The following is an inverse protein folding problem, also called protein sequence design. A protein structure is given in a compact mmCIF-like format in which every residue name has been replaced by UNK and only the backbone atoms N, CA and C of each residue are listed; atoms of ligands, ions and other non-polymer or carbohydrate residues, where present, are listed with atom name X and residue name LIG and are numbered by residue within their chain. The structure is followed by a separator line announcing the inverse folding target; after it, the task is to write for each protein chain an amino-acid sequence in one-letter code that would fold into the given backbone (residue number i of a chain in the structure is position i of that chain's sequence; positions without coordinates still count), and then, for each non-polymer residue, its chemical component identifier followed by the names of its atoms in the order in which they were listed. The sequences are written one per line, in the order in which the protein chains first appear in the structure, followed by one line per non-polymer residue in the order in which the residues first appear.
data_IF_733368268942
#
_entry.id   IF_733368268942
#
_cell.length_a   1.000
_cell.length_b   1.000
_cell.length_c   1.000
_cell.angle_alpha   90.00
_cell.angle_beta   90.00
_cell.angle_gamma   90.00
#
_symmetry.space_group_name_H-M   'P 1'
#
loop_
_entity.id
_entity.type
_entity.pdbx_description
1 polymer ?
#
# COMPACT_ATOMS: atom_id res chain seq x y z
N UNK A 1 -9.72 16.55 -33.28
CA UNK A 1 -10.53 15.48 -32.76
C UNK A 1 -9.52 14.07 -32.49
N UNK A 2 -8.71 13.97 -31.52
CA UNK A 2 -7.51 13.38 -31.26
C UNK A 2 -8.32 11.97 -30.05
N UNK A 3 -7.20 10.83 -30.23
CA UNK A 3 -8.43 9.73 -29.73
C UNK A 3 -8.34 9.41 -28.05
N UNK A 4 -10.05 9.40 -28.10
CA UNK A 4 -10.82 8.78 -26.80
C UNK A 4 -9.76 7.15 -26.60
N UNK A 5 -8.49 6.80 -27.15
CA UNK A 5 -8.10 5.42 -26.88
C UNK A 5 -6.78 5.15 -25.89
N UNK A 6 -6.78 6.31 -25.25
CA UNK A 6 -5.92 6.24 -24.14
C UNK A 6 -6.50 5.90 -22.87
N UNK A 7 -7.62 6.35 -22.62
CA UNK A 7 -8.11 6.60 -21.40
C UNK A 7 -8.89 4.81 -21.44
N UNK A 8 -9.08 3.80 -22.60
CA UNK A 8 -9.87 2.55 -22.52
C UNK A 8 -8.94 1.91 -22.26
N UNK A 9 -7.80 2.11 -23.11
CA UNK A 9 -6.55 1.03 -22.91
C UNK A 9 -5.86 0.48 -21.47
N UNK A 10 -5.74 2.25 -21.14
CA UNK A 10 -4.90 2.85 -19.61
C UNK A 10 -5.92 1.57 -18.64
N UNK A 11 -7.20 2.02 -18.67
CA UNK A 11 -8.41 1.41 -17.72
C UNK A 11 -8.36 0.02 -17.84
N UNK A 12 -8.54 -0.27 -19.03
CA UNK A 12 -8.25 -2.29 -19.37
C UNK A 12 -6.79 -2.79 -18.45
N UNK A 13 -5.95 -1.93 -18.88
CA UNK A 13 -4.80 -2.37 -18.06
C UNK A 13 -4.67 -2.55 -16.32
N UNK A 14 -5.49 -1.22 -16.01
CA UNK A 14 -5.77 -1.04 -14.49
C UNK A 14 -6.56 -2.51 -14.31
N UNK A 15 -7.50 -2.55 -14.82
CA UNK A 15 -8.80 -3.73 -14.95
C UNK A 15 -7.67 -4.99 -14.79
N UNK A 16 -6.92 -5.14 -15.77
CA UNK A 16 -5.95 -6.38 -15.80
C UNK A 16 -5.26 -6.92 -14.94
N UNK A 17 -4.65 -5.85 -14.62
CA UNK A 17 -3.33 -5.13 -12.85
C UNK A 17 -4.53 -5.85 -11.61
N UNK A 18 -5.70 -4.72 -11.13
CA UNK A 18 -6.56 -5.41 -10.21
C UNK A 18 -6.79 -7.16 -10.44
N UNK A 19 -7.03 -7.35 -11.70
CA UNK A 19 -7.28 -8.86 -11.44
C UNK A 19 -6.50 -9.64 -11.13
N UNK A 20 -4.94 -9.62 -11.69
CA UNK A 20 -3.75 -10.31 -11.04
C UNK A 20 -3.59 -10.01 -9.81
N UNK A 21 -3.96 -8.74 -9.14
CA UNK A 21 -3.51 -8.83 -7.92
C UNK A 21 -4.58 -9.55 -6.88
N UNK A 22 -5.89 -9.47 -7.11
CA UNK A 22 -6.98 -10.07 -6.52
C UNK A 22 -6.80 -11.34 -6.70
N UNK A 23 -6.39 -12.26 -7.21
CA UNK A 23 -5.32 -13.61 -6.94
C UNK A 23 -6.62 -14.88 -7.20
N UNK A 24 -6.83 -15.76 -6.52
CA UNK A 24 -7.60 -16.97 -6.70
C UNK A 24 -8.55 -16.47 -5.16
N UNK A 25 -10.03 -16.08 -5.93
CA UNK A 25 -10.68 -15.48 -4.14
C UNK A 25 -11.24 -16.98 -3.66
N UNK A 26 -10.97 -17.15 -2.56
CA UNK A 26 -11.10 -18.20 -1.14
C UNK A 26 -10.64 -18.62 -0.23
N UNK A 27 -8.96 -18.29 -1.03
CA UNK A 27 -7.93 -19.28 0.42
C UNK A 27 -6.62 -18.33 0.71
N UNK A 28 -6.49 -18.05 1.51
CA UNK A 28 -5.03 -17.32 1.84
C UNK A 28 -3.84 -18.03 1.11
N UNK A 29 -3.48 -17.29 0.12
CA UNK A 29 -2.01 -17.32 0.06
C UNK A 29 -1.05 -17.90 0.46
N UNK A 30 -0.11 -18.05 0.38
CA UNK A 30 1.07 -19.12 1.23
C UNK A 30 2.21 -18.13 1.69
N UNK A 31 2.19 -16.78 1.11
CA UNK A 31 2.50 -15.44 1.35
C UNK A 31 1.81 -15.05 2.61
N UNK A 32 0.50 -15.08 2.16
CA UNK A 32 -0.14 -14.29 3.38
C UNK A 32 -0.03 -15.32 5.01
N UNK A 33 -0.09 -16.60 4.69
CA UNK A 33 0.23 -17.91 5.61
C UNK A 33 1.86 -17.55 6.55
N UNK A 34 2.44 -16.82 5.67
CA UNK A 34 3.76 -17.05 5.90
C UNK A 34 3.95 -15.97 6.47
N UNK A 35 3.41 -14.49 6.51
CA UNK A 35 3.13 -13.47 7.27
C UNK A 35 2.60 -13.42 8.26
N UNK A 36 1.49 -13.99 8.59
CA UNK A 36 1.00 -14.54 9.62
C UNK A 36 1.55 -15.26 11.15
N UNK A 37 2.05 -16.08 9.90
CA UNK A 37 3.33 -16.52 10.91
C UNK A 37 4.59 -16.03 11.68
N UNK A 38 5.19 -14.78 10.73
CA UNK A 38 6.00 -14.18 11.09
C UNK A 38 5.06 -12.49 12.02
N UNK A 39 4.04 -12.25 12.08
CA UNK A 39 3.24 -11.85 12.90
C UNK A 39 3.37 -12.39 14.70
N UNK A 40 2.82 -14.15 14.43
CA UNK A 40 2.78 -14.83 15.53
C UNK A 40 4.33 -15.20 16.16
N UNK A 41 5.25 -14.91 15.31
CA UNK A 41 6.67 -15.17 16.34
C UNK A 41 7.35 -14.21 16.65
N UNK A 42 7.44 -12.71 16.02
CA UNK A 42 7.64 -11.60 16.22
C UNK A 42 7.24 -10.04 16.48
N UNK A 43 5.89 -10.53 16.48
CA UNK A 43 4.77 -9.11 16.20
C UNK A 43 5.12 -8.64 17.73
N UNK A 44 4.76 -9.20 18.75
CA UNK A 44 5.59 -8.94 20.71
C UNK A 44 6.74 -8.70 20.71
N UNK A 45 8.04 -8.74 19.81
CA UNK A 45 9.38 -8.40 19.94
C UNK A 45 10.32 -7.61 19.38
N UNK A 46 9.56 -7.00 18.35
CA UNK A 46 9.70 -6.21 16.87
C UNK A 46 9.71 -5.99 15.87
N UNK A 47 8.50 -6.67 15.09
CA UNK A 47 8.42 -7.04 13.99
C UNK A 47 8.50 -5.76 13.16
N UNK A 48 9.15 -5.55 12.07
CA UNK A 48 8.78 -4.71 11.17
C UNK A 48 8.21 -5.18 9.51
N UNK A 49 7.69 -4.23 9.19
CA UNK A 49 6.90 -4.82 7.88
C UNK A 49 7.13 -3.40 6.84
N UNK A 50 7.79 -3.72 5.91
CA UNK A 50 7.61 -2.58 4.65
C UNK A 50 6.72 -3.40 3.75
N UNK A 51 5.89 -3.05 3.40
CA UNK A 51 4.76 -3.67 2.24
C UNK A 51 4.55 -2.58 0.79
N UNK A 52 5.46 -2.78 -0.34
CA UNK A 52 4.82 -2.54 -1.32
C UNK A 52 3.76 -2.95 -2.53
N UNK A 53 3.25 -1.81 -2.64
CA UNK A 53 2.14 -2.56 -4.04
C UNK A 53 1.56 -3.43 -3.92
N UNK A 54 1.20 -5.21 -4.25
CA UNK A 54 0.26 -6.43 -3.93
C UNK A 54 1.21 -7.04 -2.33
N UNK A 55 2.41 -6.60 -1.77
CA UNK A 55 3.11 -7.10 -0.97
C UNK A 55 1.82 -6.29 0.39
N UNK A 56 1.46 -5.32 0.30
CA UNK A 56 0.76 -4.57 1.37
C UNK A 56 -0.55 -5.74 1.26
N UNK A 57 -1.28 -6.22 0.24
CA UNK A 57 -2.30 -7.14 0.53
C UNK A 57 -1.97 -8.31 0.90
N UNK A 58 -0.58 -8.86 0.94
CA UNK A 58 -0.27 -10.07 1.55
C UNK A 58 -0.58 -9.64 3.13
N UNK A 59 0.41 -8.28 3.40
CA UNK A 59 0.34 -8.02 5.24
C UNK A 59 -1.43 -7.67 5.34
N UNK A 60 -1.87 -7.38 4.54
CA UNK A 60 -3.39 -6.51 4.96
C UNK A 60 -4.46 -7.63 5.23
N UNK A 61 -4.41 -8.32 3.93
CA UNK A 61 -5.02 -9.89 4.05
C UNK A 61 -4.75 -10.70 5.04
N UNK A 62 -3.53 -11.13 5.65
CA UNK A 62 -3.27 -11.73 6.65
C UNK A 62 -3.46 -11.48 7.94
N UNK A 63 -3.21 -9.88 8.16
CA UNK A 63 -3.34 -9.43 9.41
C UNK A 63 -5.29 -9.24 9.57
N UNK A 64 -5.81 -8.83 8.75
CA UNK A 64 -7.43 -9.04 8.51
C UNK A 64 -7.94 -10.45 8.54
N UNK A 65 -7.44 -11.10 8.41
CA UNK A 65 -7.61 -12.32 8.34
C UNK A 65 -8.03 -13.06 10.08
N UNK A 66 -6.64 -12.92 10.38
CA UNK A 66 -6.78 -13.14 11.86
C UNK A 66 -7.21 -12.09 12.61
N UNK A 67 -7.54 -11.16 12.60
CA UNK A 67 -8.66 -10.16 13.51
C UNK A 67 -10.20 -11.02 13.17
N UNK A 68 -10.27 -11.49 11.80
CA UNK A 68 -11.56 -11.88 11.97
C UNK A 68 -12.15 -13.24 11.96
N UNK A 69 -11.04 -13.67 12.66
CA UNK A 69 -11.30 -14.85 13.55
C UNK A 69 -11.20 -14.32 15.23
N UNK A 70 -11.07 -13.41 15.43
CA UNK A 70 -10.94 -12.84 16.74
C UNK A 70 -9.31 -13.01 17.40
N UNK A 71 -8.13 -12.97 16.58
CA UNK A 71 -7.27 -13.29 17.15
C UNK A 71 -7.13 -11.44 17.20
N UNK A 72 -5.71 -11.25 18.47
CA UNK A 72 -5.51 -10.15 19.20
C UNK A 72 -4.32 -10.63 19.80
N UNK A 73 -3.46 -9.28 20.33
CA UNK A 73 -2.35 -9.22 21.23
C UNK A 73 -1.31 -9.64 21.15
N UNK A 74 -1.16 -9.90 19.51
CA UNK A 74 -0.30 -10.73 19.03
C UNK A 74 1.16 -9.40 18.06
N UNK A 75 0.49 -8.12 17.94
CA UNK A 75 1.50 -7.18 17.37
C UNK A 75 1.76 -6.18 18.23
N UNK A 76 1.91 -6.23 19.48
CA UNK A 76 2.53 -4.99 20.19
C UNK A 76 3.63 -4.32 19.84
N UNK A 77 4.23 -4.76 18.90
CA UNK A 77 5.73 -4.41 18.63
C UNK A 77 6.11 -4.58 17.19
N UNK A 78 4.90 -4.04 16.57
CA UNK A 78 4.41 -4.55 15.35
C UNK A 78 4.71 -2.62 14.47
N UNK A 79 5.73 -2.66 14.06
CA UNK A 79 5.85 -1.26 12.73
C UNK A 79 5.47 -1.62 11.70
N UNK A 80 4.49 -1.12 10.63
CA UNK A 80 4.40 -0.76 9.07
C UNK A 80 4.57 0.23 8.02
N UNK A 81 5.41 0.07 7.24
CA UNK A 81 5.30 1.20 6.06
C UNK A 81 4.67 0.20 4.62
N UNK A 82 3.98 1.25 4.50
CA UNK A 82 3.20 0.98 3.06
C UNK A 82 3.51 2.05 2.15
N UNK A 83 3.99 1.26 0.80
CA UNK A 83 4.34 1.82 -0.29
C UNK A 83 3.99 1.82 -1.28
N UNK A 84 2.85 2.53 -1.86
CA UNK A 84 2.12 2.63 -3.28
C UNK A 84 1.31 1.62 -2.89
N UNK A 85 0.47 1.38 -1.63
CA UNK A 85 0.02 -0.10 -1.24
C UNK A 85 -1.49 -0.30 -1.94
N UNK A 86 -1.39 -1.86 -2.70
CA UNK A 86 -2.73 -2.12 -3.35
C UNK A 86 -3.37 -2.14 -2.19
N UNK A 87 -3.24 -2.57 -0.94
CA UNK A 87 -4.53 -2.95 0.31
C UNK A 87 -4.92 -1.17 0.72
N UNK A 88 -5.55 -1.61 1.33
CA UNK A 88 -6.26 0.01 2.09
C UNK A 88 -5.66 0.15 3.37
N UNK A 89 -4.90 1.49 3.76
CA UNK A 89 -3.61 1.71 4.31
C UNK A 89 -4.89 1.55 6.13
N UNK A 90 -5.88 3.01 5.58
CA UNK A 90 -6.95 2.58 7.01
C UNK A 90 -7.50 1.74 7.66
N UNK A 91 -8.01 0.58 6.61
CA UNK A 91 -8.17 -0.70 7.01
C UNK A 91 -6.91 -1.48 7.76
N UNK A 92 -5.87 -1.22 7.47
CA UNK A 92 -4.21 -1.85 8.06
C UNK A 92 -4.46 -1.31 9.26
N UNK A 93 -4.50 -0.09 9.34
CA UNK A 93 -3.82 0.84 10.94
C UNK A 93 -5.18 0.09 11.58
N UNK A 94 -6.54 0.22 11.30
CA UNK A 94 -7.63 -0.45 11.95
C UNK A 94 -7.72 -1.62 12.23
N UNK A 95 -6.98 -2.32 11.26
CA UNK A 95 -6.89 -4.11 11.83
C UNK A 95 -5.37 -4.30 12.60
N UNK A 96 -4.46 -3.67 12.56
CA UNK A 96 -3.18 -3.46 13.68
C UNK A 96 -3.88 -3.30 14.97
N UNK A 97 -4.21 -1.80 15.17
CA UNK A 97 -4.96 -1.91 16.39
C UNK A 97 -5.44 -3.03 16.94
N UNK A 98 -6.53 -3.45 16.48
CA UNK A 98 -7.24 -4.57 16.91
C UNK A 98 -6.23 -5.55 17.46
N UNK A 99 -5.23 -6.21 16.16
CA UNK A 99 -4.14 -6.97 16.74
C UNK A 99 -2.90 -7.12 17.64
N UNK A 100 -2.96 -5.27 18.05
CA UNK A 100 -2.07 -5.17 19.14
C UNK A 100 -2.66 -4.65 20.42
N UNK A 101 -4.11 -5.39 20.58
CA UNK A 101 -4.42 -4.11 21.73
C UNK A 101 -4.50 -3.14 21.88
N UNK A 102 -4.49 -2.07 20.98
CA UNK A 102 -4.51 -0.60 20.81
C UNK A 102 -2.99 -0.32 20.96
N UNK A 103 -2.03 -1.20 21.44
CA UNK A 103 -0.55 -0.57 21.07
C UNK A 103 -0.20 0.33 20.09
N UNK A 104 -0.34 -0.54 18.90
CA UNK A 104 -0.01 0.00 17.78
C UNK A 104 -1.53 0.64 17.06
N UNK A 105 -1.20 2.09 16.94
CA UNK A 105 -2.33 2.70 16.58
C UNK A 105 -1.98 3.55 15.02
N UNK A 106 -1.04 3.65 14.29
CA UNK A 106 -0.98 3.97 12.86
C UNK A 106 -0.50 2.85 11.57
N UNK A 107 -0.28 2.97 10.36
CA UNK A 107 0.44 2.78 9.90
C UNK A 107 0.86 3.49 8.76
N UNK A 108 2.52 3.92 8.34
CA UNK A 108 3.07 4.47 7.73
C UNK A 108 2.88 4.47 6.09
N UNK A 109 2.23 5.61 5.65
CA UNK A 109 2.24 5.87 4.33
C UNK A 109 3.19 6.26 3.28
N UNK A 110 3.54 5.71 2.38
CA UNK A 110 3.96 6.81 1.23
C UNK A 110 3.24 6.44 -0.09
N UNK A 111 2.45 7.31 -0.99
CA UNK A 111 1.70 7.17 -1.51
C UNK A 111 1.70 8.54 -2.93
N UNK A 112 1.84 7.91 -3.93
CA UNK A 112 2.05 8.89 -4.78
C UNK A 112 0.75 9.53 -5.62
N UNK A 113 0.00 11.06 -6.27
CA UNK A 113 -1.17 11.13 -6.19
C UNK A 113 -1.25 10.61 -7.65
N UNK A 114 -0.68 10.35 -8.97
CA UNK A 114 -0.87 9.14 -10.37
C UNK A 114 -0.11 7.87 -10.10
N UNK A 115 -0.18 7.84 -9.08
CA UNK A 115 0.12 5.65 -8.96
C UNK A 115 -1.15 5.53 -8.56
N UNK A 116 -2.02 4.83 -9.62
CA UNK A 116 -3.00 4.34 -9.85
C UNK A 116 -3.48 2.71 -8.56
N UNK A 117 -2.24 2.00 -8.28
CA UNK A 117 -2.41 1.12 -7.96
C UNK A 117 -2.43 1.52 -6.33
N UNK A 118 -1.93 2.33 -5.31
CA UNK A 118 -2.16 3.06 -4.30
C UNK A 118 -3.58 3.85 -4.14
N UNK A 119 -3.95 4.62 -5.24
CA UNK A 119 -4.69 5.66 -5.28
C UNK A 119 -6.40 5.32 -5.72
N UNK A 120 -6.21 3.94 -6.49
CA UNK A 120 -7.38 3.51 -7.40
C UNK A 120 -7.90 2.55 -7.06
N UNK A 121 -6.51 1.15 -6.51
CA UNK A 121 -6.91 -0.12 -6.38
C UNK A 121 -6.83 -0.30 -4.95
N UNK A 122 -6.09 0.35 -3.79
CA UNK A 122 -5.83 0.52 -2.59
C UNK A 122 -6.97 1.54 -1.85
N UNK A 123 -7.41 2.43 -3.07
CA UNK A 123 -8.05 3.52 -2.33
C UNK A 123 -7.29 4.80 -1.18
N UNK A 124 -5.90 4.61 -1.21
CA UNK A 124 -5.34 5.12 -0.42
C UNK A 124 -5.60 6.81 -0.55
N UNK A 125 -5.22 7.89 0.06
CA UNK A 125 -4.88 9.15 0.19
C UNK A 125 -3.60 9.19 -0.62
N UNK A 126 -3.24 9.84 -1.36
CA UNK A 126 -1.54 10.55 -1.37
C UNK A 126 -0.69 11.44 -0.59
N UNK A 127 0.21 11.31 -0.40
CA UNK A 127 1.38 12.02 0.52
C UNK A 127 2.17 13.14 -0.72
N UNK A 128 2.34 12.88 -1.67
CA UNK A 128 3.24 13.54 -2.47
C UNK A 128 2.42 13.46 -3.99
N UNK A 129 3.12 14.30 -4.54
CA UNK A 129 2.28 14.66 -6.16
C UNK A 129 3.59 15.07 -7.17
N UNK A 130 4.58 15.85 -6.37
CA UNK A 130 5.37 15.95 -7.86
C UNK A 130 5.75 14.90 -9.20
N UNK A 131 5.83 15.54 -10.37
CA UNK A 131 6.19 14.91 -11.50
C UNK A 131 6.82 15.30 -12.21
N UNK A 132 7.29 14.85 -13.61
CA UNK A 132 8.14 15.76 -14.71
C UNK A 132 7.40 16.97 -15.01
N UNK A 133 7.84 18.47 -15.46
CA UNK A 133 7.63 19.13 -16.50
C UNK A 133 7.06 18.81 -17.33
N UNK A 134 5.43 19.31 -17.65
CA UNK A 134 5.22 18.78 -19.40
C UNK A 134 4.66 17.43 -18.71
N UNK A 135 4.45 16.44 -18.01
CA UNK A 135 4.03 15.56 -18.03
C UNK A 135 2.59 15.60 -17.26
N UNK A 136 2.64 14.39 -17.10
CA UNK A 136 0.60 14.42 -16.94
C UNK A 136 0.71 12.90 -16.19
N UNK A 137 -1.14 12.76 -15.87
CA UNK A 137 -1.54 11.40 -14.67
C UNK A 137 -1.20 10.72 -15.82
N UNK A 138 -2.21 10.57 -16.92
CA UNK A 138 -1.86 9.72 -17.68
C UNK A 138 -0.74 8.95 -18.41
N UNK A 139 0.44 9.72 -19.13
CA UNK A 139 1.79 9.92 -18.78
C UNK A 139 1.97 8.77 -17.51
N UNK A 140 1.97 9.06 -16.36
CA UNK A 140 2.40 8.54 -15.26
C UNK A 140 2.04 7.66 -15.12
N UNK A 141 1.00 6.74 -15.11
CA UNK A 141 0.32 5.44 -15.03
C UNK A 141 0.87 5.02 -15.94
N UNK A 142 0.65 5.24 -17.11
CA UNK A 142 1.63 4.63 -18.48
C UNK A 142 3.29 3.90 -17.78
N UNK A 143 3.86 5.16 -17.22
CA UNK A 143 5.76 4.82 -16.74
C UNK A 143 5.11 3.37 -15.95
N UNK A 144 4.01 3.66 -14.73
CA UNK A 144 4.06 2.45 -13.91
C UNK A 144 4.24 0.68 -14.37
N UNK A 145 4.13 0.86 -15.90
CA UNK A 145 3.69 -0.43 -16.57
C UNK A 145 5.31 -0.91 -16.89
N UNK A 146 5.95 0.15 -17.45
CA UNK A 146 7.50 0.67 -17.69
C UNK A 146 8.68 0.23 -16.36
N UNK A 147 7.98 0.01 -15.45
CA UNK A 147 9.02 -0.40 -14.23
C UNK A 147 9.44 0.78 -13.31
N UNK A 148 10.91 1.12 -13.12
CA UNK A 148 11.86 2.24 -13.21
C UNK A 148 12.33 2.79 -13.66
N UNK A 149 12.24 4.42 -13.29
CA UNK A 149 11.94 5.20 -12.31
C UNK A 149 9.91 5.34 -13.04
N UNK A 150 9.47 5.57 -11.77
CA UNK A 150 7.84 5.37 -11.75
C UNK A 150 7.36 6.10 -10.64
N UNK A 151 6.02 6.74 -11.20
CA UNK A 151 5.09 6.73 -9.95
C UNK A 151 5.06 6.09 -8.71
N UNK A 152 5.59 4.45 -9.42
CA UNK A 152 4.41 3.49 -8.46
C UNK A 152 6.21 2.69 -7.85
N UNK A 153 7.43 3.19 -8.32
CA UNK A 153 8.37 2.51 -8.07
C UNK A 153 9.43 3.77 -7.21
N UNK A 154 8.93 4.93 -6.87
CA UNK A 154 9.96 5.80 -6.58
C UNK A 154 9.00 6.25 -5.05
N UNK A 155 9.36 5.38 -4.32
CA UNK A 155 9.31 5.49 -2.71
C UNK A 155 10.19 5.24 -2.28
N UNK A 156 10.41 5.54 -0.55
CA UNK A 156 11.57 5.97 0.37
C UNK A 156 12.77 6.29 -0.16
N UNK A 157 13.92 5.81 0.44
CA UNK A 157 15.01 6.23 0.33
C UNK A 157 14.98 6.30 -1.36
N UNK A 158 14.21 6.64 -2.92
CA UNK A 158 15.11 6.27 -4.00
C UNK A 158 15.99 7.23 -4.36
N UNK A 159 16.55 6.65 -4.91
CA UNK A 159 17.70 7.43 -5.84
C UNK A 159 17.65 8.26 -6.68
N UNK A 160 18.64 9.35 -6.88
CA UNK A 160 18.50 10.38 -7.73
C UNK A 160 17.27 10.53 -8.74
N UNK A 161 17.33 9.64 -9.49
CA UNK A 161 16.78 9.20 -10.75
C UNK A 161 15.06 9.31 -10.07
N UNK A 162 14.81 9.02 -8.73
CA UNK A 162 13.43 9.55 -8.42
C UNK A 162 13.41 10.67 -7.76
N UNK A 163 14.46 10.98 -7.03
CA UNK A 163 14.17 12.46 -6.00
C UNK A 163 13.95 13.31 -7.51
N UNK A 164 14.56 13.61 -8.21
CA UNK A 164 15.07 14.59 -9.47
C UNK A 164 13.61 14.29 -10.48
N UNK A 165 12.61 13.18 -10.68
CA UNK A 165 11.46 13.55 -11.44
C UNK A 165 10.49 13.43 -10.34
N UNK A 166 10.59 12.62 -9.43
CA UNK A 166 9.56 12.61 -8.81
C UNK A 166 9.37 13.27 -7.21
N UNK A 167 10.05 14.32 -7.13
CA UNK A 167 10.67 14.69 -5.56
C UNK A 167 11.03 13.61 -4.68
N UNK A 168 10.71 14.39 -3.25
CA UNK A 168 11.29 13.83 -1.98
C UNK A 168 9.81 13.20 -1.81
N UNK A 169 9.88 11.47 -1.38
CA UNK A 169 8.79 10.90 -0.48
C UNK A 169 8.71 11.34 0.42
N UNK A 170 7.02 11.61 0.78
CA UNK A 170 6.50 11.73 1.88
C UNK A 170 5.95 10.94 2.56
N UNK A 171 6.32 10.61 3.76
CA UNK A 171 5.61 9.88 4.55
C UNK A 171 4.58 10.19 5.96
N UNK A 172 3.46 9.68 5.53
CA UNK A 172 2.51 9.68 6.67
C UNK A 172 1.84 8.88 7.56
N UNK A 173 2.00 9.42 8.73
CA UNK A 173 1.00 8.02 9.38
C UNK A 173 -0.56 8.09 9.31
N UNK A 174 -0.96 7.03 9.09
CA UNK A 174 -2.48 6.68 8.87
C UNK A 174 -2.74 6.33 10.09
N UNK A 175 -3.82 7.13 11.17
CA UNK A 175 -3.59 6.82 12.03
C UNK A 175 -5.54 5.93 12.54
N UNK A 176 -5.19 5.08 12.98
CA UNK A 176 -6.26 3.69 13.27
C UNK A 176 -7.69 4.90 13.89
N UNK A 177 -9.10 4.53 12.78
CA UNK A 177 -10.14 5.12 14.03
C UNK A 177 -10.62 4.95 15.28
N UNK A 178 -10.20 3.58 15.51
CA UNK A 178 -10.14 3.21 17.28
C UNK A 178 -9.46 4.06 17.86
N UNK A 179 -8.44 4.45 17.73
CA UNK A 179 -7.36 4.95 18.82
C UNK A 179 -8.01 6.82 19.28
N UNK A 180 -9.13 6.93 18.86
CA UNK A 180 -9.60 8.15 19.35
C UNK A 180 -8.69 9.72 18.63
N UNK A 181 -8.19 9.60 18.20
CA UNK A 181 -7.41 10.75 17.62
C UNK A 181 -8.09 11.29 16.30
N UNK A 182 -8.23 12.49 16.58
CA UNK A 182 -8.89 13.40 15.73
C UNK A 182 -8.70 13.15 14.18
N UNK A 183 -8.91 13.01 12.98
CA UNK A 183 -8.26 13.42 11.79
C UNK A 183 -7.71 14.85 11.45
#
# INVERSE_FOLDING_TARGET
MFPHSDSLLVEGFIAGYQYFLEGKLGALTNSTKKYQNLLYSLGNIGLHVDAHSRGSMTAGNGSHDLEKHGVHGIAKETTINFFGPAYNTQNMADTLYILSDGKQDYVNLENHKNDFVGTKIGKNPYTFEQIPPGSGPWKERGQIFKGYPSVHACYGHAGYACTSRYGSPNRTPIYSKYSGRKK
#
